data_IF_295539339546
#
_entry.id   IF_295539339546
#
_cell.length_a   1.000
_cell.length_b   1.000
_cell.length_c   1.000
_cell.angle_alpha   90.00
_cell.angle_beta   90.00
_cell.angle_gamma   90.00
#
_symmetry.space_group_name_H-M   'P 1'
#
loop_
_entity.id
_entity.type
_entity.pdbx_description
1 polymer ?
#
# COMPACT_ATOMS: atom_id res chain seq x y z
N UNK A 1 -55.73 3.51 -39.95
CA UNK A 1 -55.69 2.79 -39.09
C UNK A 1 -54.07 2.32 -39.32
N UNK A 2 -53.05 2.58 -39.07
CA UNK A 2 -51.24 2.46 -38.70
C UNK A 2 -50.91 1.00 -38.03
N UNK A 3 -50.97 0.32 -38.79
CA UNK A 3 -50.22 -1.15 -38.52
C UNK A 3 -48.43 -0.82 -38.42
N UNK A 4 -48.20 0.12 -37.26
CA UNK A 4 -46.55 -0.13 -37.04
C UNK A 4 -46.26 -1.24 -36.56
N UNK A 5 -44.95 -1.49 -37.19
CA UNK A 5 -44.23 -2.95 -36.96
C UNK A 5 -43.84 -3.17 -35.74
N UNK A 6 -44.23 -4.48 -34.62
CA UNK A 6 -43.59 -4.66 -33.45
C UNK A 6 -42.25 -5.08 -33.17
N UNK A 7 -41.56 -5.25 -34.85
CA UNK A 7 -40.11 -5.23 -34.87
C UNK A 7 -39.14 -4.16 -34.97
N UNK A 8 -39.59 -2.98 -34.61
CA UNK A 8 -39.06 -1.74 -34.34
C UNK A 8 -38.82 -0.99 -32.95
N UNK A 9 -39.49 -1.78 -31.86
CA UNK A 9 -39.43 -1.82 -30.51
C UNK A 9 -37.99 -2.60 -30.43
N UNK A 10 -38.22 -3.87 -30.59
CA UNK A 10 -37.09 -4.98 -30.13
C UNK A 10 -35.94 -4.27 -30.51
N UNK A 11 -35.42 -3.85 -31.56
CA UNK A 11 -34.19 -2.91 -31.89
C UNK A 11 -33.70 -1.79 -31.22
N UNK A 12 -34.67 -0.93 -31.10
CA UNK A 12 -33.98 -0.06 -29.13
C UNK A 12 -33.94 -0.14 -28.42
N UNK A 13 -34.64 -1.75 -27.49
CA UNK A 13 -34.38 -2.02 -26.71
C UNK A 13 -32.90 -2.82 -26.57
N UNK A 14 -32.67 -3.53 -27.59
CA UNK A 14 -31.29 -4.18 -27.87
C UNK A 14 -30.26 -2.94 -27.88
N UNK A 15 -30.59 -1.44 -28.36
CA UNK A 15 -29.61 -0.40 -28.83
C UNK A 15 -29.06 0.11 -27.12
N UNK A 16 -30.14 -0.12 -26.27
CA UNK A 16 -30.18 0.82 -24.93
C UNK A 16 -29.41 -0.41 -24.01
N UNK A 17 -29.61 -1.47 -24.44
CA UNK A 17 -28.96 -2.38 -23.96
C UNK A 17 -27.55 -2.56 -24.06
N UNK A 18 -27.18 -2.22 -25.55
CA UNK A 18 -25.52 -2.22 -25.56
C UNK A 18 -25.06 -0.62 -24.69
N UNK A 19 -25.44 0.50 -24.82
CA UNK A 19 -25.36 1.59 -23.80
C UNK A 19 -25.14 1.28 -22.63
N UNK A 20 -25.78 0.32 -22.11
CA UNK A 20 -25.78 -0.30 -20.42
C UNK A 20 -24.88 -1.13 -20.72
N UNK A 21 -24.23 -1.83 -21.73
CA UNK A 21 -23.36 -2.92 -21.14
C UNK A 21 -22.11 -2.21 -20.32
N UNK A 22 -22.03 -2.70 -19.11
CA UNK A 22 -20.74 -2.39 -18.28
C UNK A 22 -19.44 -2.53 -19.64
N UNK A 23 -19.28 -1.17 -20.00
CA UNK A 23 -17.77 -1.16 -20.29
C UNK A 23 -16.94 -1.93 -19.87
N UNK A 24 -16.94 -3.35 -20.15
CA UNK A 24 -15.64 -4.04 -19.47
C UNK A 24 -15.11 -2.73 -19.63
N UNK A 25 -14.50 -2.60 -18.46
CA UNK A 25 -13.70 -1.21 -17.92
C UNK A 25 -12.04 -1.66 -18.12
N UNK A 26 -11.72 -1.91 -19.22
CA UNK A 26 -10.23 -2.27 -19.16
C UNK A 26 -9.44 -1.79 -18.17
N UNK A 27 -9.14 -1.82 -17.00
CA UNK A 27 -8.51 -1.29 -16.05
C UNK A 27 -7.06 -0.62 -16.58
N UNK A 28 -7.08 1.08 -16.37
CA UNK A 28 -6.08 1.59 -17.28
C UNK A 28 -4.74 0.84 -17.19
N UNK A 29 -3.71 0.44 -18.52
CA UNK A 29 -2.38 -0.05 -17.80
C UNK A 29 -1.73 0.83 -17.20
N UNK A 30 -0.94 0.61 -15.99
CA UNK A 30 -0.42 1.17 -15.54
C UNK A 30 0.46 2.22 -16.44
N UNK A 31 1.40 2.00 -17.48
CA UNK A 31 1.67 3.11 -18.44
C UNK A 31 0.83 4.11 -19.04
N UNK A 32 -0.65 3.78 -19.01
CA UNK A 32 -1.79 4.92 -19.44
C UNK A 32 -1.70 5.93 -18.01
N UNK A 33 -1.42 5.30 -17.14
CA UNK A 33 -1.92 5.85 -15.70
C UNK A 33 -1.01 6.80 -15.90
N UNK A 34 0.61 6.42 -15.76
CA UNK A 34 1.65 7.18 -15.77
C UNK A 34 1.73 8.11 -16.66
N UNK A 35 1.32 8.08 -17.57
CA UNK A 35 0.75 8.82 -19.10
C UNK A 35 0.22 10.33 -18.26
N UNK A 36 -1.01 9.68 -18.31
CA UNK A 36 -2.23 10.66 -17.45
C UNK A 36 -1.66 11.83 -16.25
N UNK A 37 -0.59 10.95 -15.35
CA UNK A 37 -0.16 11.66 -13.91
C UNK A 37 0.80 12.96 -14.47
N UNK A 38 1.59 12.26 -15.68
CA UNK A 38 2.74 13.44 -16.88
C UNK A 38 1.91 14.45 -17.50
N UNK A 39 0.74 14.07 -17.42
CA UNK A 39 -0.31 15.21 -18.30
C UNK A 39 -0.28 16.18 -17.49
N UNK A 40 -0.55 16.28 -16.16
CA UNK A 40 -0.93 17.05 -14.71
C UNK A 40 -2.56 16.40 -14.20
N UNK A 41 -2.82 15.22 -14.86
CA UNK A 41 -4.06 15.50 -13.92
C UNK A 41 -4.22 14.56 -12.72
N UNK A 42 -5.47 15.22 -11.97
CA UNK A 42 -5.10 14.57 -10.70
C UNK A 42 -5.74 12.71 -10.66
N UNK A 43 -5.22 12.31 -9.43
CA UNK A 43 -5.05 10.87 -8.79
C UNK A 43 -6.84 10.62 -9.52
N UNK A 44 -7.36 11.71 -8.49
CA UNK A 44 -8.91 11.68 -8.69
C UNK A 44 -9.50 11.75 -10.59
N UNK A 45 -9.08 12.14 -10.91
CA UNK A 45 -9.46 12.55 -12.50
C UNK A 45 -9.06 10.86 -13.34
N UNK A 46 -7.51 10.56 -12.73
CA UNK A 46 -7.09 9.47 -13.46
C UNK A 46 -8.05 7.97 -12.90
N UNK A 47 -8.75 8.26 -11.71
CA UNK A 47 -9.55 6.97 -11.08
C UNK A 47 -10.62 7.11 -11.87
N UNK A 48 -11.17 8.34 -11.74
CA UNK A 48 -12.66 8.20 -12.36
C UNK A 48 -12.57 7.54 -14.19
N UNK A 49 -11.62 8.04 -14.36
CA UNK A 49 -11.45 7.86 -16.21
C UNK A 49 -10.98 6.16 -16.63
N UNK A 50 -10.59 5.55 -15.34
CA UNK A 50 -9.71 4.64 -15.44
C UNK A 50 -10.67 3.28 -14.43
N UNK A 51 -11.84 3.62 -14.00
CA UNK A 51 -12.70 3.10 -12.76
C UNK A 51 -12.17 2.15 -12.45
N UNK A 52 -10.55 2.56 -11.48
CA UNK A 52 -9.95 2.88 -10.04
C UNK A 52 -9.81 2.81 -9.11
N UNK A 53 -9.76 2.20 -7.83
CA UNK A 53 -9.97 3.20 -6.31
C UNK A 53 -8.72 4.32 -7.05
N UNK A 54 -8.59 5.36 -6.63
CA UNK A 54 -8.11 6.16 -6.07
C UNK A 54 -6.16 5.37 -5.47
N UNK A 55 -6.49 4.68 -4.52
CA UNK A 55 -5.34 3.99 -3.80
C UNK A 55 -4.44 3.37 -4.76
N UNK A 56 -5.13 2.47 -5.67
CA UNK A 56 -4.21 1.71 -6.75
C UNK A 56 -3.31 2.37 -7.84
N UNK A 57 -4.23 3.96 -7.94
CA UNK A 57 -3.84 4.45 -9.11
C UNK A 57 -2.48 5.31 -8.35
N UNK A 58 -2.64 6.11 -7.01
CA UNK A 58 -1.43 6.80 -6.23
C UNK A 58 -0.56 5.63 -6.56
N UNK A 59 -0.37 4.28 -5.99
CA UNK A 59 0.28 3.00 -6.25
C UNK A 59 1.23 2.78 -7.35
N UNK A 60 0.85 2.95 -8.72
CA UNK A 60 1.26 3.57 -9.90
C UNK A 60 1.96 4.44 -10.07
N UNK A 61 1.56 5.53 -9.73
CA UNK A 61 2.15 6.93 -9.72
C UNK A 61 3.47 6.65 -9.16
N UNK A 62 3.35 6.56 -8.02
CA UNK A 62 4.61 6.17 -6.93
C UNK A 62 5.74 5.14 -7.55
N UNK A 63 5.04 3.99 -8.19
CA UNK A 63 5.89 3.23 -8.77
C UNK A 63 6.61 3.81 -10.00
N UNK A 64 6.03 4.31 -10.87
CA UNK A 64 6.94 4.84 -11.84
C UNK A 64 7.95 5.93 -11.99
N UNK A 65 7.30 7.10 -10.56
CA UNK A 65 8.30 7.57 -10.27
C UNK A 65 9.63 7.21 -10.20
N UNK A 66 9.68 6.06 -9.12
CA UNK A 66 10.90 5.42 -8.61
C UNK A 66 11.25 4.27 -10.02
N UNK A 67 11.37 4.51 -11.17
CA UNK A 67 11.63 3.82 -12.35
C UNK A 67 12.38 4.42 -13.00
N UNK A 68 12.49 5.98 -12.93
CA UNK A 68 13.73 7.17 -13.94
C UNK A 68 14.62 7.67 -13.51
N UNK A 69 14.64 6.99 -11.91
CA UNK A 69 16.16 6.79 -11.12
C UNK A 69 16.33 5.79 -10.87
N UNK A 70 17.54 5.19 -11.40
CA UNK A 70 18.20 4.07 -10.89
C UNK A 70 17.73 2.72 -10.65
N UNK A 71 19.02 1.32 -10.56
CA UNK A 71 18.52 0.01 -11.18
C UNK A 71 17.55 -0.18 -9.34
N UNK A 72 17.33 -1.49 -9.34
CA UNK A 72 15.47 -1.91 -9.21
C UNK A 72 15.07 -1.26 -7.90
N UNK A 73 13.75 -1.60 -8.19
CA UNK A 73 12.57 -1.02 -6.42
C UNK A 73 12.61 -2.22 -5.97
N UNK A 74 13.84 -2.72 -4.76
CA UNK A 74 13.41 -3.33 -3.90
C UNK A 74 12.67 -1.92 -3.12
N UNK A 75 11.55 -2.40 -2.39
CA UNK A 75 10.55 -1.76 -1.87
C UNK A 75 10.84 -0.97 -0.47
N UNK A 76 10.76 0.42 -1.31
CA UNK A 76 10.60 1.82 -0.06
C UNK A 76 11.11 1.91 1.00
N UNK A 77 12.62 2.55 0.87
CA UNK A 77 13.23 3.19 2.00
C UNK A 77 13.23 4.63 2.03
N UNK A 78 12.41 5.44 2.35
CA UNK A 78 12.94 6.74 2.27
C UNK A 78 13.74 7.08 2.91
N UNK A 79 14.23 8.78 1.83
CA UNK A 79 15.24 8.50 1.77
C UNK A 79 15.33 9.81 3.05
N UNK A 80 16.41 8.84 4.72
CA UNK A 80 16.76 10.12 5.63
C UNK A 80 18.36 9.64 5.71
N UNK A 81 19.05 10.95 5.39
CA UNK A 81 20.60 10.12 4.94
C UNK A 81 21.69 9.47 4.46
N UNK A 82 22.74 9.84 4.30
CA UNK A 82 23.15 8.44 3.39
C UNK A 82 23.79 7.81 4.66
N UNK A 83 23.57 6.44 4.11
CA UNK A 83 23.82 5.23 5.17
C UNK A 83 25.35 5.25 4.68
N UNK A 84 26.57 5.55 6.46
CA UNK A 84 27.12 4.74 7.08
C UNK A 84 27.18 3.68 6.80
N UNK A 85 28.53 3.28 6.42
CA UNK A 85 28.78 1.73 5.77
C UNK A 85 28.41 0.66 7.02
N UNK A 86 27.45 -0.38 6.53
CA UNK A 86 26.98 -1.53 6.94
C UNK A 86 28.02 -2.22 7.47
N UNK A 87 28.19 -2.08 8.98
CA UNK A 87 29.31 -3.07 9.14
C UNK A 87 28.64 -3.48 10.65
N UNK A 88 27.96 -3.38 11.35
CA UNK A 88 27.22 -4.06 12.55
C UNK A 88 25.55 -3.60 12.69
N UNK A 89 25.11 -4.43 11.76
CA UNK A 89 23.54 -4.54 12.71
C UNK A 89 23.29 -5.03 13.31
N UNK A 90 21.88 -4.93 14.47
CA UNK A 90 22.09 -5.20 15.34
C UNK A 90 22.20 -6.78 15.73
N UNK A 91 22.83 -7.23 16.81
CA UNK A 91 22.91 -8.77 17.19
C UNK A 91 21.36 -8.99 17.88
N UNK A 92 21.09 -10.61 17.54
CA UNK A 92 20.13 -11.19 18.47
C UNK A 92 20.10 -10.71 19.59
N UNK A 93 19.16 -10.31 20.34
CA UNK A 93 19.33 -9.87 21.92
C UNK A 93 19.35 -8.55 21.93
N UNK A 94 19.73 -7.38 20.62
CA UNK A 94 19.83 -6.49 20.98
C UNK A 94 18.47 -5.66 21.35
N UNK A 95 18.39 -4.53 22.10
CA UNK A 95 17.43 -4.32 22.48
C UNK A 95 17.12 -2.43 21.58
N UNK A 96 16.20 -2.80 20.67
CA UNK A 96 15.45 -1.49 19.63
C UNK A 96 15.00 -0.23 20.12
N UNK A 97 14.08 -1.08 20.97
CA UNK A 97 13.54 0.56 22.36
C UNK A 97 13.99 -0.10 23.53
N UNK A 98 13.16 0.80 24.54
CA UNK A 98 13.72 1.35 26.12
C UNK A 98 12.11 0.18 25.93
N UNK A 99 11.98 0.37 27.41
CA UNK A 99 11.19 -0.70 27.83
C UNK A 99 9.41 0.73 27.87
N UNK A 100 8.57 0.03 27.23
CA UNK A 100 7.64 0.75 27.34
C UNK A 100 6.10 0.10 27.67
N UNK A 101 5.34 1.20 28.04
CA UNK A 101 3.71 1.03 28.55
C UNK A 101 3.19 1.23 27.51
N UNK A 102 3.30 0.63 26.46
CA UNK A 102 2.45 1.29 25.46
C UNK A 102 1.43 -0.16 24.89
N UNK A 103 0.28 -0.19 25.29
CA UNK A 103 -0.50 -1.11 24.99
C UNK A 103 0.14 -2.21 25.58
N UNK A 104 -0.84 -3.57 24.99
CA UNK A 104 -0.23 -4.77 25.73
C UNK A 104 -0.23 -5.62 24.12
N UNK A 105 0.94 -5.96 24.00
CA UNK A 105 1.58 -7.16 22.92
C UNK A 105 1.81 -8.39 23.44
N UNK A 106 1.44 -9.21 22.44
CA UNK A 106 1.38 -11.07 22.45
C UNK A 106 2.86 -10.89 22.37
N UNK A 107 4.40 -11.72 24.04
CA UNK A 107 5.40 -11.75 24.15
C UNK A 107 5.35 -12.82 22.67
N UNK A 108 6.74 -12.70 22.48
CA UNK A 108 7.43 -13.58 21.27
C UNK A 108 7.02 -13.49 19.99
N UNK A 109 5.78 -12.56 19.73
CA UNK A 109 5.51 -11.66 18.29
C UNK A 109 6.49 -11.32 17.75
N UNK A 110 6.82 -12.02 16.34
CA UNK A 110 7.89 -11.73 15.68
C UNK A 110 7.91 -10.51 14.62
N UNK A 111 8.29 -9.33 14.30
CA UNK A 111 8.34 -8.40 13.61
C UNK A 111 9.25 -7.67 12.86
N UNK A 112 9.39 -7.81 10.88
CA UNK A 112 9.98 -7.24 10.58
C UNK A 112 10.77 -5.90 10.99
N UNK A 113 12.24 -6.04 11.05
CA UNK A 113 12.67 -4.57 11.63
C UNK A 113 14.23 -4.91 10.71
N UNK A 114 14.40 -3.73 10.15
CA UNK A 114 15.67 -3.99 9.00
C UNK A 114 17.01 -3.18 9.98
N UNK A 115 16.79 -2.61 11.49
CA UNK A 115 17.81 -2.58 12.35
C UNK A 115 18.94 -3.62 13.00
N UNK A 116 17.67 -4.87 12.81
CA UNK A 116 18.52 -6.35 13.19
C UNK A 116 19.26 -6.91 12.27
N UNK A 117 20.29 -8.03 12.39
CA UNK A 117 20.73 -8.76 11.59
C UNK A 117 19.89 -9.69 10.73
N UNK A 118 18.89 -10.41 12.21
CA UNK A 118 17.67 -11.23 11.58
C UNK A 118 17.23 -11.14 10.57
N UNK A 119 16.88 -9.35 10.27
CA UNK A 119 15.83 -8.82 9.86
C UNK A 119 14.54 -8.75 10.90
N UNK A 120 14.36 -9.20 12.22
CA UNK A 120 13.26 -9.68 12.50
C UNK A 120 13.26 -8.92 14.29
N UNK A 121 12.60 -8.70 14.72
CA UNK A 121 12.23 -7.85 16.42
C UNK A 121 11.41 -8.93 16.96
N UNK A 122 11.41 -9.15 17.88
CA UNK A 122 10.18 -9.74 19.15
C UNK A 122 9.80 -9.01 20.29
N UNK A 123 8.75 -8.72 20.60
CA UNK A 123 8.36 -8.17 21.80
C UNK A 123 8.95 -9.28 23.59
N UNK A 124 9.21 -8.68 24.06
CA UNK A 124 9.95 -9.28 25.49
C UNK A 124 9.55 -8.64 26.64
N UNK A 125 8.93 -9.50 27.31
CA UNK A 125 8.87 -8.39 28.94
C UNK A 125 10.13 -7.92 29.40
N UNK A 126 9.65 -6.86 29.95
CA UNK A 126 10.05 -5.94 30.82
C UNK A 126 9.87 -6.07 32.53
N UNK A 127 10.84 -5.93 33.21
CA UNK A 127 11.03 -5.64 34.68
C UNK A 127 10.13 -4.27 35.00
N UNK A 128 9.22 -4.73 35.77
CA UNK A 128 8.24 -3.54 36.17
C UNK A 128 6.95 -3.91 35.91
N UNK A 129 6.13 -2.14 36.25
CA UNK A 129 4.73 -2.43 36.41
C UNK A 129 4.51 -0.98 35.48
N UNK A 130 3.10 -0.62 34.81
CA UNK A 130 3.12 0.35 34.25
C UNK A 130 1.75 0.98 35.27
N UNK A 131 2.02 2.28 35.49
CA UNK A 131 0.66 2.63 36.46
C UNK A 131 -0.08 3.98 35.05
N UNK A 132 -1.17 3.92 35.48
CA UNK A 132 -2.08 3.71 36.31
C UNK A 132 -3.09 2.29 35.52
N UNK A 133 -2.48 2.16 34.60
CA UNK A 133 -3.30 1.27 33.71
C UNK A 133 -3.10 -0.14 33.58
N UNK A 134 -2.15 -0.60 34.73
CA UNK A 134 -1.89 -1.84 34.68
C UNK A 134 -1.04 -2.47 34.36
N UNK A 135 -0.33 -2.37 32.95
CA UNK A 135 -0.14 -3.42 31.91
C UNK A 135 1.57 -3.74 32.35
N UNK A 136 2.07 -4.23 31.85
CA UNK A 136 3.18 -5.33 32.36
C UNK A 136 4.32 -4.33 31.11
N UNK A 137 5.62 -4.09 31.48
CA UNK A 137 6.07 -3.19 30.14
C UNK A 137 7.12 -4.63 29.39
N UNK A 138 7.00 -3.94 28.61
CA UNK A 138 7.45 -4.66 27.29
C UNK A 138 8.60 -3.83 26.14
N UNK A 139 9.48 -4.17 25.55
CA UNK A 139 10.39 -4.19 24.53
C UNK A 139 10.33 -4.94 23.30
N UNK A 140 10.85 -4.29 22.26
CA UNK A 140 11.27 -4.95 21.01
C UNK A 140 12.80 -5.34 21.33
N UNK A 141 13.31 -6.51 20.86
CA UNK A 141 14.66 -6.81 21.21
C UNK A 141 14.85 -7.95 19.52
N UNK A 142 15.73 -7.55 18.84
CA UNK A 142 16.24 -8.24 17.49
C UNK A 142 16.30 -9.67 18.13
N UNK A 143 15.34 -10.45 17.19
CA UNK A 143 15.35 -12.05 17.43
C UNK A 143 16.76 -12.84 16.74
#
# INVERSE_FOLDING_TARGET
MTLTRPGMLFAAAIALFALAAPRADAACSDKKIVAMANDGRTVNAIAKACSMPAAKVRGVIERADAEDEAPPPVAKVERTAPPEPVSKLLPSGAGLARCDCQGMVPYGERVPELRCQSGMSMATPCAGYCSPQGVAPWRRICS
#
